data_IF_660027331897
#
_entry.id   IF_660027331897
#
_cell.length_a   1.000
_cell.length_b   1.000
_cell.length_c   1.000
_cell.angle_alpha   90.00
_cell.angle_beta   90.00
_cell.angle_gamma   90.00
#
_symmetry.space_group_name_H-M   'P 1'
#
loop_
_entity.id
_entity.type
_entity.pdbx_description
1 polymer ?
#
# COMPACT_ATOMS: atom_id res chain seq x y z
N UNK A 1 30.90 -30.76 21.25
CA UNK A 1 30.00 -30.00 20.00
C UNK A 1 31.15 -29.61 18.23
N UNK A 2 31.08 -30.54 17.66
CA UNK A 2 31.01 -30.42 16.42
C UNK A 2 31.05 -28.94 16.06
N UNK A 3 32.25 -28.61 15.50
CA UNK A 3 31.93 -26.85 14.85
C UNK A 3 31.60 -27.23 13.50
N UNK A 4 30.47 -26.92 13.07
CA UNK A 4 29.59 -27.11 11.20
C UNK A 4 30.39 -25.95 10.51
N UNK A 5 31.46 -24.97 11.03
CA UNK A 5 31.30 -24.21 9.95
C UNK A 5 32.40 -24.61 8.63
N UNK A 6 33.01 -25.54 8.82
CA UNK A 6 33.98 -26.07 7.53
C UNK A 6 33.72 -26.95 6.73
N UNK A 7 32.38 -27.76 6.70
CA UNK A 7 32.04 -28.76 5.87
C UNK A 7 30.61 -28.46 5.41
N UNK A 8 30.51 -28.44 4.14
CA UNK A 8 29.60 -27.99 3.67
C UNK A 8 28.29 -28.66 4.10
N UNK A 9 27.00 -27.91 3.63
CA UNK A 9 26.06 -28.61 3.97
C UNK A 9 25.25 -29.48 2.75
N UNK A 10 25.72 -31.10 3.74
CA UNK A 10 25.47 -32.40 2.41
C UNK A 10 23.94 -32.58 2.54
N UNK A 11 23.46 -32.28 3.50
CA UNK A 11 22.12 -32.62 3.68
C UNK A 11 20.82 -32.16 3.12
N UNK A 12 20.89 -31.97 1.94
CA UNK A 12 20.19 -30.51 0.86
C UNK A 12 18.51 -31.72 1.00
N UNK A 13 18.61 -32.78 1.04
CA UNK A 13 16.80 -33.29 1.10
C UNK A 13 16.32 -32.94 2.60
N UNK A 14 16.73 -32.43 3.63
CA UNK A 14 16.30 -31.97 4.65
C UNK A 14 16.66 -31.04 5.03
N UNK A 15 16.60 -29.58 3.77
CA UNK A 15 17.14 -28.35 4.23
C UNK A 15 15.51 -27.76 4.86
N UNK A 16 14.82 -27.84 4.96
CA UNK A 16 13.37 -27.60 5.52
C UNK A 16 13.43 -27.65 7.07
N UNK A 17 14.20 -28.73 7.40
CA UNK A 17 14.33 -29.25 9.12
C UNK A 17 15.52 -28.30 9.80
N UNK A 18 16.66 -28.43 8.97
CA UNK A 18 17.78 -27.68 9.40
C UNK A 18 17.67 -26.49 9.37
N UNK A 19 16.57 -25.48 8.27
CA UNK A 19 16.81 -24.00 8.37
C UNK A 19 15.89 -24.11 9.65
N UNK A 20 15.02 -24.73 9.89
CA UNK A 20 13.91 -24.30 11.17
C UNK A 20 14.68 -24.42 12.65
N UNK A 21 15.55 -25.75 12.51
CA UNK A 21 16.68 -25.87 13.81
C UNK A 21 17.41 -24.71 14.16
N UNK A 22 17.92 -24.14 13.09
CA UNK A 22 18.44 -23.06 12.69
C UNK A 22 17.99 -21.68 13.41
N UNK A 23 16.66 -21.31 12.65
CA UNK A 23 15.89 -20.20 13.12
C UNK A 23 15.48 -20.35 14.69
N UNK A 24 15.82 -21.39 15.09
CA UNK A 24 15.38 -21.51 16.46
C UNK A 24 16.69 -21.53 17.84
N UNK A 25 17.68 -21.72 16.88
CA UNK A 25 18.92 -21.53 17.88
C UNK A 25 19.42 -20.17 17.81
N UNK A 26 20.15 -20.38 19.51
CA UNK A 26 20.69 -19.24 20.25
C UNK A 26 21.47 -18.26 19.44
N UNK A 27 22.36 -18.88 18.11
CA UNK A 27 23.70 -18.32 17.22
C UNK A 27 22.50 -16.94 16.36
N UNK A 28 21.14 -17.79 15.83
CA UNK A 28 20.44 -17.19 14.93
C UNK A 28 19.91 -15.75 15.77
N UNK A 29 19.46 -15.84 16.80
CA UNK A 29 19.02 -14.89 17.95
C UNK A 29 20.10 -13.91 18.19
N UNK A 30 20.93 -14.35 18.30
CA UNK A 30 22.14 -13.29 19.01
C UNK A 30 22.56 -12.93 17.36
N UNK A 31 22.55 -13.59 16.55
CA UNK A 31 22.75 -12.55 14.91
C UNK A 31 21.62 -11.50 14.57
N UNK A 32 20.45 -11.90 15.09
CA UNK A 32 19.43 -10.85 15.36
C UNK A 32 19.50 -9.85 15.98
N UNK A 33 20.26 -10.13 17.14
CA UNK A 33 19.72 -8.93 18.01
C UNK A 33 21.53 -7.87 17.79
N UNK A 34 22.43 -8.65 17.38
CA UNK A 34 23.48 -7.59 15.96
C UNK A 34 22.89 -6.73 15.66
N UNK A 35 22.71 -7.26 14.43
CA UNK A 35 21.44 -6.44 13.50
C UNK A 35 21.24 -5.57 13.68
N UNK A 36 19.62 -6.20 14.87
CA UNK A 36 18.88 -4.73 14.68
C UNK A 36 19.58 -3.92 15.70
N UNK A 37 20.66 -3.94 16.88
CA UNK A 37 21.60 -3.31 17.33
C UNK A 37 22.33 -2.17 16.20
N UNK A 38 22.54 -2.64 15.31
CA UNK A 38 23.50 -2.03 14.03
C UNK A 38 22.70 -1.32 13.80
N UNK A 39 21.48 -1.89 12.76
CA UNK A 39 20.32 -1.47 12.29
C UNK A 39 19.77 0.33 13.28
N UNK A 40 20.16 -0.01 14.27
CA UNK A 40 19.07 1.28 15.14
C UNK A 40 20.06 2.24 15.47
N UNK A 41 21.67 1.68 15.52
CA UNK A 41 22.68 2.98 15.67
C UNK A 41 23.17 3.73 14.49
N UNK A 42 23.54 2.68 13.74
CA UNK A 42 23.96 3.08 12.61
C UNK A 42 23.11 3.55 11.03
N UNK A 43 21.94 2.71 11.31
CA UNK A 43 21.01 2.98 9.99
C UNK A 43 21.71 1.61 9.34
N UNK A 44 20.30 1.38 8.21
CA UNK A 44 20.28 0.57 7.49
C UNK A 44 20.52 1.52 6.01
N UNK A 45 20.96 0.23 4.70
CA UNK A 45 21.48 1.12 3.60
C UNK A 45 19.63 1.26 2.64
N UNK A 46 19.16 0.61 3.11
CA UNK A 46 17.48 0.61 2.59
C UNK A 46 16.11 1.29 3.29
N UNK A 47 17.29 2.37 4.47
CA UNK A 47 16.50 3.03 5.30
C UNK A 47 15.25 4.20 4.75
N UNK A 48 16.44 4.75 3.46
CA UNK A 48 15.53 5.66 2.71
C UNK A 48 14.53 5.24 2.08
N UNK A 49 14.53 3.68 1.09
CA UNK A 49 14.18 3.36 0.35
C UNK A 49 12.51 2.83 1.01
N UNK A 50 12.85 2.48 2.32
CA UNK A 50 11.50 2.02 3.39
C UNK A 50 10.62 3.55 3.63
N UNK A 51 11.52 4.56 3.88
CA UNK A 51 10.59 5.77 3.86
C UNK A 51 9.83 5.86 2.80
N UNK A 52 10.50 6.13 1.85
CA UNK A 52 9.68 6.11 0.47
C UNK A 52 8.48 5.18 0.29
N UNK A 53 8.88 3.78 0.45
CA UNK A 53 7.73 3.12 0.15
C UNK A 53 6.76 3.37 1.19
N UNK A 54 6.85 3.58 2.77
CA UNK A 54 5.77 4.01 3.77
C UNK A 54 5.25 5.33 3.08
N UNK A 55 5.35 6.77 2.64
CA UNK A 55 5.33 7.54 2.47
C UNK A 55 4.41 6.73 1.10
N UNK A 56 4.47 6.36 0.27
CA UNK A 56 3.67 6.27 -0.62
C UNK A 56 2.65 5.29 -0.28
N UNK A 57 2.90 3.99 1.10
CA UNK A 57 1.47 3.28 1.23
C UNK A 57 0.66 4.28 1.73
N UNK A 58 0.84 5.41 2.86
CA UNK A 58 0.14 6.56 3.66
C UNK A 58 -0.60 7.19 2.60
N UNK A 59 0.37 7.88 1.37
CA UNK A 59 -0.46 8.62 0.44
C UNK A 59 -1.67 7.29 -0.19
N UNK A 60 -1.66 6.31 -0.63
CA UNK A 60 -2.21 5.83 -0.93
C UNK A 60 -3.57 5.54 -0.01
N UNK A 61 -3.75 4.98 1.00
CA UNK A 61 -4.46 4.73 1.90
C UNK A 61 -5.17 5.88 2.65
N UNK A 62 -4.71 7.32 2.34
CA UNK A 62 -5.83 8.19 2.64
C UNK A 62 -6.04 8.31 0.79
N UNK A 63 -6.12 8.52 -0.57
CA UNK A 63 -6.95 8.04 -1.27
C UNK A 63 -7.67 7.31 -1.28
N UNK A 64 -7.44 6.18 -0.74
CA UNK A 64 -8.16 5.17 -0.29
C UNK A 64 -9.71 5.35 0.58
N UNK A 65 -9.58 5.95 2.07
CA UNK A 65 -10.14 6.34 2.64
C UNK A 65 -11.28 7.51 2.23
N UNK A 66 -10.68 8.53 1.51
CA UNK A 66 -11.64 9.55 0.98
C UNK A 66 -12.50 8.54 -0.50
N UNK A 67 -12.25 8.02 -1.05
CA UNK A 67 -13.23 7.54 -2.34
C UNK A 67 -14.05 6.61 -1.60
N UNK A 68 -13.61 5.57 -0.16
CA UNK A 68 -15.05 4.59 0.70
C UNK A 68 -15.28 5.62 1.18
N UNK A 69 -15.25 7.15 1.71
CA UNK A 69 -16.04 7.78 2.10
C UNK A 69 -17.12 8.16 1.13
N UNK A 70 -16.93 8.59 0.38
CA UNK A 70 -17.79 9.10 -0.81
C UNK A 70 -18.65 7.94 -1.42
N UNK A 71 -17.99 6.77 -1.47
CA UNK A 71 -18.57 5.48 -2.15
C UNK A 71 -19.88 5.29 -1.04
N UNK A 72 -19.80 4.98 0.00
CA UNK A 72 -20.45 4.68 1.31
C UNK A 72 -21.67 5.92 1.37
N UNK A 73 -21.60 6.76 1.66
CA UNK A 73 -22.33 7.82 1.29
C UNK A 73 -23.25 8.28 0.24
N UNK A 74 -22.78 8.00 -1.01
CA UNK A 74 -23.86 7.64 -1.78
C UNK A 74 -24.62 6.48 -2.26
N UNK A 75 -23.87 5.17 -1.80
CA UNK A 75 -24.53 3.84 -1.85
C UNK A 75 -25.68 3.58 -0.44
N UNK A 76 -25.69 4.51 0.48
CA UNK A 76 -26.40 4.14 1.61
C UNK A 76 -27.73 5.19 1.25
N UNK A 77 -27.45 5.99 0.13
CA UNK A 77 -28.76 6.74 -0.05
C UNK A 77 -29.52 6.17 -1.63
N UNK A 78 -29.10 5.22 -2.11
CA UNK A 78 -29.44 4.59 -3.29
C UNK A 78 -28.68 5.63 -4.42
N UNK A 79 -27.65 7.00 -4.40
CA UNK A 79 -27.63 7.35 -4.90
C UNK A 79 -26.41 7.09 -6.33
N UNK A 80 -27.17 7.39 -7.71
CA UNK A 80 -26.45 7.06 -8.95
C UNK A 80 -24.66 7.25 -8.69
N UNK A 81 -23.59 7.02 -8.47
CA UNK A 81 -22.34 6.90 -8.47
C UNK A 81 -21.74 7.74 -10.04
N UNK A 82 -22.12 6.98 -10.96
CA UNK A 82 -21.80 7.93 -12.66
C UNK A 82 -22.96 8.82 -12.88
N UNK A 83 -21.98 9.84 -13.77
CA UNK A 83 -23.12 10.81 -14.76
C UNK A 83 -22.62 10.04 -16.27
N UNK A 84 -23.53 11.12 -17.15
CA UNK A 84 -22.94 11.01 -18.34
C UNK A 84 -21.64 11.44 -19.15
N UNK A 85 -20.99 11.87 -17.93
CA UNK A 85 -19.44 12.33 -18.57
C UNK A 85 -18.57 11.77 -16.87
N UNK A 86 -17.51 11.61 -17.26
CA UNK A 86 -16.46 11.12 -16.20
C UNK A 86 -15.31 11.56 -16.23
N UNK A 87 -15.55 13.28 -15.94
CA UNK A 87 -14.28 14.30 -16.05
C UNK A 87 -15.03 15.16 -14.88
N UNK A 88 -13.76 15.78 -14.49
CA UNK A 88 -13.73 17.10 -13.32
C UNK A 88 -14.21 17.98 -14.04
N UNK A 89 -14.77 18.93 -13.34
CA UNK A 89 -15.38 20.13 -14.02
C UNK A 89 -16.74 20.08 -14.78
N UNK A 90 -16.84 18.91 -15.23
CA UNK A 90 -18.25 18.73 -16.41
C UNK A 90 -19.39 19.31 -15.71
N UNK A 91 -20.39 20.32 -16.16
CA UNK A 91 -21.85 20.01 -15.26
C UNK A 91 -22.11 18.71 -15.80
N UNK A 92 -21.90 17.70 -16.23
CA UNK A 92 -22.45 16.34 -16.62
C UNK A 92 -21.97 15.14 -15.68
N UNK A 93 -21.12 15.75 -14.80
CA UNK A 93 -20.13 14.50 -13.91
C UNK A 93 -21.34 14.07 -13.41
N UNK A 94 -21.14 12.46 -12.69
CA UNK A 94 -21.77 11.70 -11.83
C UNK A 94 -21.58 12.40 -10.24
N UNK A 95 -22.15 12.00 -9.28
CA UNK A 95 -22.39 12.21 -8.41
C UNK A 95 -21.37 12.16 -7.30
N UNK A 96 -19.88 10.90 -7.82
CA UNK A 96 -19.14 11.04 -7.08
C UNK A 96 -17.96 11.87 -7.58
N UNK A 97 -17.57 12.44 -8.84
CA UNK A 97 -16.99 13.28 -9.00
C UNK A 97 -17.31 14.39 -8.46
N UNK A 98 -18.68 15.20 -7.95
CA UNK A 98 -19.25 16.05 -7.97
C UNK A 98 -18.70 16.18 -5.97
N UNK A 99 -19.01 14.95 -5.54
CA UNK A 99 -18.27 15.08 -4.10
C UNK A 99 -17.19 15.09 -3.83
N UNK A 100 -15.78 14.40 -5.03
CA UNK A 100 -14.42 14.79 -5.08
C UNK A 100 -14.43 16.09 -4.97
N UNK A 101 -14.72 16.53 -6.29
CA UNK A 101 -14.61 18.66 -6.16
C UNK A 101 -14.82 19.15 -5.37
N UNK A 102 -16.06 18.45 -4.49
CA UNK A 102 -16.43 19.76 -3.55
C UNK A 102 -15.53 19.09 -2.16
N UNK A 103 -14.84 17.97 -2.00
CA UNK A 103 -14.17 17.76 -1.04
C UNK A 103 -12.90 18.43 -1.21
N UNK A 104 -12.07 18.52 -2.29
CA UNK A 104 -10.97 19.21 -2.83
C UNK A 104 -11.03 20.42 -2.94
N UNK A 105 -12.02 21.26 -2.67
CA UNK A 105 -12.22 22.36 -2.55
C UNK A 105 -11.86 22.99 -0.57
N UNK A 106 -11.83 22.14 0.12
CA UNK A 106 -11.19 21.91 1.67
C UNK A 106 -10.11 21.52 1.89
N UNK A 107 -9.91 20.04 1.20
CA UNK A 107 -8.72 19.31 1.24
C UNK A 107 -7.40 19.51 0.08
N UNK A 108 -6.46 20.60 0.79
CA UNK A 108 -5.51 20.82 -0.41
C UNK A 108 -4.76 19.11 -0.72
N UNK A 109 -4.52 18.03 0.04
CA UNK A 109 -4.18 17.11 -0.37
C UNK A 109 -5.09 15.73 -1.25
N UNK A 110 -6.31 16.37 -1.19
CA UNK A 110 -7.12 15.71 -2.68
C UNK A 110 -6.96 16.31 -3.93
N UNK A 111 -7.08 17.99 -3.20
CA UNK A 111 -7.04 18.68 -4.87
C UNK A 111 -5.60 18.44 -5.23
N UNK A 112 -4.38 18.35 -5.05
CA UNK A 112 -3.47 17.68 -5.67
C UNK A 112 -3.28 16.96 -6.19
N UNK A 113 -3.97 15.71 -5.33
CA UNK A 113 -4.08 14.25 -5.91
C UNK A 113 -4.97 14.47 -7.23
N UNK A 114 -6.03 15.25 -7.35
CA UNK A 114 -6.88 15.67 -8.41
C UNK A 114 -6.07 15.74 -9.55
N UNK A 115 -5.24 17.10 -9.55
CA UNK A 115 -4.48 17.66 -10.82
C UNK A 115 -3.35 17.34 -10.89
N UNK A 116 -3.12 16.11 -9.94
CA UNK A 116 -1.64 15.49 -10.46
C UNK A 116 -2.06 14.44 -11.15
N UNK A 117 -3.12 13.58 -11.41
CA UNK A 117 -4.02 12.33 -11.50
C UNK A 117 -5.14 12.46 -12.31
N UNK A 118 -5.51 13.69 -12.78
CA UNK A 118 -6.83 13.83 -13.86
C UNK A 118 -6.72 13.08 -14.52
N UNK A 119 -5.95 11.99 -15.60
CA UNK A 119 -6.01 11.74 -16.44
C UNK A 119 -6.09 9.84 -16.55
N UNK A 120 -4.87 9.72 -15.57
CA UNK A 120 -4.33 8.33 -15.78
C UNK A 120 -5.08 7.25 -14.56
N UNK A 121 -5.38 7.17 -13.18
CA UNK A 121 -5.20 5.93 -12.35
C UNK A 121 -6.46 6.17 -11.46
N UNK A 122 -6.78 7.31 -10.78
CA UNK A 122 -8.22 7.30 -9.77
C UNK A 122 -9.39 6.67 -10.66
N UNK A 123 -9.80 6.96 -12.18
CA UNK A 123 -10.69 6.43 -13.01
C UNK A 123 -10.67 5.28 -13.35
N UNK A 124 -9.48 4.95 -14.20
CA UNK A 124 -9.08 3.70 -14.46
C UNK A 124 -9.49 2.62 -13.81
N UNK A 125 -8.46 2.33 -12.66
CA UNK A 125 -8.60 1.45 -11.64
C UNK A 125 -9.49 1.28 -10.52
N UNK A 126 -10.24 2.21 -10.53
CA UNK A 126 -11.68 1.96 -9.53
C UNK A 126 -12.56 1.80 -10.70
N UNK A 127 -12.68 2.41 -12.10
CA UNK A 127 -13.47 1.97 -12.73
C UNK A 127 -13.78 0.26 -13.36
N UNK A 128 -12.44 0.05 -13.27
CA UNK A 128 -12.10 -1.99 -13.04
C UNK A 128 -12.69 -2.48 -11.48
N UNK A 129 -12.53 -1.40 -10.52
CA UNK A 129 -13.28 -2.45 -9.30
C UNK A 129 -14.27 -2.30 -9.36
N UNK A 130 -15.15 -1.22 -9.89
CA UNK A 130 -16.88 -0.87 -10.15
C UNK A 130 -17.48 -1.70 -11.07
N UNK A 131 -16.82 -1.89 -12.27
CA UNK A 131 -17.41 -3.19 -12.93
C UNK A 131 -17.69 -4.25 -12.82
N UNK A 132 -16.24 -5.16 -11.57
CA UNK A 132 -16.60 -6.32 -10.87
C UNK A 132 -16.97 -6.66 -10.05
N UNK A 133 -17.40 -5.97 -9.12
CA UNK A 133 -17.66 -5.85 -7.57
C UNK A 133 -18.78 -5.07 -7.02
N UNK A 134 -19.93 -4.64 -8.46
CA UNK A 134 -21.24 -4.12 -8.00
C UNK A 134 -22.11 -4.70 -9.83
N UNK A 135 -21.85 -5.98 -10.04
CA UNK A 135 -22.94 -6.56 -10.88
C UNK A 135 -23.08 -7.97 -9.82
#
# INVERSE_FOLDING_TARGET
MSDGRTEGLMDWRNINKIVKQHEISKEYTNCQIVFLRRSNNIGRIDSDLCIQINNEIDYWKNVLKQVIAVIKKLGNRGLPFRGSVEKFGSQNNGNFMICLELISEFDPFLSNHIVQHETRVVVIHLTFLLQHVMK
#
